data_IF_364095784793
#
_entry.id   IF_364095784793
#
_cell.length_a   1.000
_cell.length_b   1.000
_cell.length_c   1.000
_cell.angle_alpha   90.00
_cell.angle_beta   90.00
_cell.angle_gamma   90.00
#
_symmetry.space_group_name_H-M   'P 1'
#
loop_
_entity.id
_entity.type
_entity.pdbx_description
1 polymer ?
#
# COMPACT_ATOMS: atom_id res chain seq x y z
N UNK A 1 -4.18 -0.87 -33.77
CA UNK A 1 -5.11 -2.09 -33.70
C UNK A 1 -4.66 -3.99 -33.75
N UNK A 2 -4.26 -3.60 -35.14
CA UNK A 2 -4.29 -4.94 -35.65
C UNK A 2 -2.61 -5.74 -34.98
N UNK A 3 -1.49 -4.45 -34.71
CA UNK A 3 -0.15 -5.20 -33.90
C UNK A 3 -1.08 -5.87 -32.17
N UNK A 4 -2.00 -5.12 -31.57
CA UNK A 4 -1.89 -5.56 -30.14
C UNK A 4 -2.65 -7.03 -29.79
N UNK A 5 -3.03 -7.49 -31.30
CA UNK A 5 -3.64 -8.85 -31.32
C UNK A 5 -2.49 -9.83 -30.86
N UNK A 6 -0.97 -9.58 -31.22
CA UNK A 6 -0.04 -10.44 -30.77
C UNK A 6 1.28 -10.23 -29.33
N UNK A 7 0.22 -9.08 -28.60
CA UNK A 7 1.55 -8.50 -27.66
C UNK A 7 0.54 -8.83 -26.12
N UNK A 8 2.06 -9.89 -25.33
CA UNK A 8 1.94 -9.75 -23.83
C UNK A 8 1.38 -8.35 -23.15
N UNK A 9 1.14 -8.28 -22.14
CA UNK A 9 0.52 -7.41 -21.16
C UNK A 9 2.35 -6.40 -21.12
N UNK A 10 3.22 -7.64 -20.63
CA UNK A 10 4.79 -6.45 -20.77
C UNK A 10 5.02 -6.04 -21.61
N UNK A 11 4.65 -6.62 -23.15
CA UNK A 11 5.12 -6.00 -24.41
C UNK A 11 4.51 -4.61 -24.61
N UNK A 12 3.14 -4.66 -24.49
CA UNK A 12 2.35 -3.56 -24.16
C UNK A 12 2.73 -2.40 -23.53
N UNK A 13 2.98 -2.70 -22.22
CA UNK A 13 3.34 -1.91 -20.73
C UNK A 13 4.72 -1.36 -22.09
N UNK A 14 5.54 -2.16 -21.72
CA UNK A 14 6.99 -1.59 -22.13
C UNK A 14 6.90 -0.47 -23.49
N UNK A 15 6.29 -0.61 -24.41
CA UNK A 15 6.01 -0.11 -25.77
C UNK A 15 5.18 1.68 -25.33
N UNK A 16 4.33 1.43 -24.35
CA UNK A 16 3.47 2.95 -23.72
C UNK A 16 4.30 3.33 -22.86
N UNK A 17 5.37 2.81 -22.18
CA UNK A 17 5.82 3.56 -20.67
C UNK A 17 6.65 4.66 -21.10
N UNK A 18 7.20 4.75 -22.61
CA UNK A 18 8.07 5.94 -22.80
C UNK A 18 7.70 7.31 -23.37
N UNK A 19 6.16 7.16 -23.64
CA UNK A 19 4.94 7.87 -24.11
C UNK A 19 4.74 8.32 -23.10
N UNK A 20 4.54 8.32 -21.92
CA UNK A 20 3.51 8.00 -20.61
C UNK A 20 4.14 7.95 -19.48
N UNK A 21 5.43 8.42 -19.42
CA UNK A 21 6.67 9.19 -18.24
C UNK A 21 5.92 9.65 -17.30
N UNK A 22 5.02 11.09 -18.01
CA UNK A 22 4.60 12.04 -16.85
C UNK A 22 3.20 11.63 -16.63
N UNK A 23 2.70 10.46 -16.63
CA UNK A 23 1.23 10.38 -16.71
C UNK A 23 0.93 9.09 -16.53
N UNK A 24 1.33 8.45 -15.41
CA UNK A 24 0.99 7.07 -14.49
C UNK A 24 -0.28 6.75 -14.67
N UNK A 25 -0.61 7.57 -14.36
CA UNK A 25 -2.17 7.22 -14.17
C UNK A 25 -3.10 7.44 -15.54
N UNK A 26 -2.56 7.53 -16.82
CA UNK A 26 -3.45 7.21 -18.30
C UNK A 26 -2.52 5.56 -18.50
N UNK A 27 -1.15 5.35 -18.37
CA UNK A 27 -0.58 4.38 -18.27
C UNK A 27 -1.28 3.41 -17.28
N UNK A 28 -1.20 3.39 -16.15
CA UNK A 28 -2.32 2.19 -15.33
C UNK A 28 -3.61 1.92 -15.60
N UNK A 29 -4.28 2.94 -16.26
CA UNK A 29 -5.45 2.84 -16.78
C UNK A 29 -5.47 1.79 -18.21
N UNK A 30 -4.49 2.11 -19.36
CA UNK A 30 -4.52 1.08 -20.55
C UNK A 30 -3.56 0.13 -20.34
N UNK A 31 -2.94 -0.16 -19.05
CA UNK A 31 -2.17 -1.14 -18.67
C UNK A 31 -3.32 -2.10 -18.44
N UNK A 32 -4.84 -1.60 -17.35
CA UNK A 32 -5.10 -2.76 -16.56
C UNK A 32 -6.39 -3.04 -18.01
N UNK A 33 -6.86 -2.24 -18.63
CA UNK A 33 -7.73 -2.31 -19.89
C UNK A 33 -7.22 -3.51 -20.80
N UNK A 34 -5.38 -3.37 -20.68
CA UNK A 34 -5.01 -4.18 -21.60
C UNK A 34 -5.07 -5.72 -20.85
N UNK A 35 -4.73 -6.04 -19.78
CA UNK A 35 -4.77 -7.07 -19.08
C UNK A 35 -6.11 -7.46 -19.07
N UNK A 36 -7.45 -7.14 -18.80
CA UNK A 36 -8.47 -7.51 -19.32
C UNK A 36 -8.89 -8.11 -20.53
N UNK A 37 -8.62 -7.17 -21.44
CA UNK A 37 -8.36 -7.70 -22.96
C UNK A 37 -7.66 -8.84 -23.29
N UNK A 38 -6.55 -9.15 -22.87
CA UNK A 38 -5.69 -10.35 -22.95
C UNK A 38 -6.57 -11.33 -21.91
N UNK A 39 -6.75 -10.92 -20.84
CA UNK A 39 -7.38 -12.26 -20.52
C UNK A 39 -8.93 -12.62 -21.21
N UNK A 40 -9.14 -12.19 -21.35
CA UNK A 40 -11.28 -12.03 -22.31
C UNK A 40 -10.74 -13.17 -23.73
N UNK A 41 -9.68 -12.53 -24.16
CA UNK A 41 -8.98 -13.57 -25.91
C UNK A 41 -8.15 -14.66 -25.25
N UNK A 42 -8.17 -15.15 -23.98
CA UNK A 42 -7.53 -16.26 -23.44
C UNK A 42 -8.79 -17.09 -22.92
N UNK A 43 -10.18 -16.62 -23.00
CA UNK A 43 -11.26 -16.58 -22.42
C UNK A 43 -11.19 -17.43 -20.51
N UNK A 44 -10.27 -16.40 -20.06
CA UNK A 44 -9.87 -17.15 -18.66
C UNK A 44 -9.95 -15.50 -17.92
N UNK A 45 -10.05 -15.88 -16.37
CA UNK A 45 -9.98 -14.33 -15.69
C UNK A 45 -8.18 -14.47 -15.10
N UNK A 46 -7.61 -13.10 -14.94
CA UNK A 46 -6.60 -12.86 -14.75
C UNK A 46 -5.89 -13.90 -13.74
N UNK A 47 -6.85 -14.12 -12.52
CA UNK A 47 -5.75 -14.84 -11.42
C UNK A 47 -5.83 -16.52 -12.02
N UNK A 48 -6.72 -16.68 -12.93
CA UNK A 48 -6.37 -18.64 -13.80
C UNK A 48 -5.17 -18.18 -14.58
N UNK A 49 -4.93 -16.89 -15.38
CA UNK A 49 -3.54 -16.86 -15.96
C UNK A 49 -2.49 -17.11 -15.58
N UNK A 50 -2.58 -16.17 -14.34
CA UNK A 50 -1.31 -15.85 -13.15
C UNK A 50 -1.22 -17.40 -12.32
N UNK A 51 -2.19 -18.46 -12.31
CA UNK A 51 -2.02 -19.79 -12.01
C UNK A 51 -2.57 -19.77 -10.28
N UNK A 52 -3.36 -18.25 -9.72
CA UNK A 52 -3.16 -18.03 -8.25
C UNK A 52 -4.93 -18.90 -7.98
N UNK A 53 -4.56 -18.81 -6.54
CA UNK A 53 -5.75 -19.83 -5.59
C UNK A 53 -6.35 -18.24 -5.02
N UNK A 54 -8.07 -17.68 -5.40
CA UNK A 54 -8.60 -16.69 -4.76
C UNK A 54 -9.23 -17.39 -3.43
N UNK A 55 -8.71 -18.20 -3.02
CA UNK A 55 -9.08 -18.39 -1.81
C UNK A 55 -8.46 -17.78 -0.77
N UNK A 56 -7.27 -17.58 -1.01
CA UNK A 56 -5.99 -17.12 -0.19
C UNK A 56 -6.02 -15.78 -0.49
N UNK A 57 -7.15 -15.19 -0.38
CA UNK A 57 -6.88 -13.16 -0.82
C UNK A 57 -6.30 -12.98 0.55
N UNK A 58 -5.87 -11.62 0.73
CA UNK A 58 -5.62 -11.35 1.98
C UNK A 58 -6.88 -10.81 2.03
N UNK A 59 -7.39 -10.29 3.45
CA UNK A 59 -8.39 -9.87 3.90
C UNK A 59 -8.03 -7.86 3.37
N UNK A 60 -9.02 -6.99 2.79
CA UNK A 60 -8.87 -5.70 2.82
C UNK A 60 -9.28 -4.90 3.86
N UNK A 61 -8.76 -4.08 3.68
CA UNK A 61 -8.89 -3.07 5.11
C UNK A 61 -9.81 -1.70 4.80
N UNK A 62 -10.96 -1.23 5.83
CA UNK A 62 -11.89 -0.31 5.90
C UNK A 62 -10.71 1.17 6.26
N UNK A 63 -10.98 2.39 5.34
CA UNK A 63 -9.92 3.46 5.94
C UNK A 63 -11.11 4.09 6.56
N UNK A 64 -10.42 4.65 8.03
CA UNK A 64 -11.16 5.59 9.07
C UNK A 64 -10.22 6.76 8.46
N UNK A 65 -10.46 8.02 7.98
CA UNK A 65 -10.17 9.30 7.72
C UNK A 65 -9.87 10.05 8.70
N UNK A 66 -9.20 10.97 9.14
CA UNK A 66 -9.23 11.86 10.47
C UNK A 66 -10.55 12.85 10.51
N UNK A 67 -10.80 12.93 11.51
CA UNK A 67 -11.90 13.49 12.26
C UNK A 67 -11.44 13.31 13.41
N UNK A 68 -12.57 14.30 14.29
CA UNK A 68 -13.36 14.31 15.46
C UNK A 68 -13.25 12.92 16.06
N UNK A 69 -13.28 12.68 17.29
CA UNK A 69 -13.09 11.04 17.98
C UNK A 69 -14.18 10.48 18.02
N UNK A 70 -15.20 11.24 18.13
CA UNK A 70 -16.77 10.89 17.83
C UNK A 70 -17.30 10.32 16.65
N UNK A 71 -16.69 11.22 15.29
CA UNK A 71 -16.90 11.07 13.93
C UNK A 71 -16.36 9.44 13.87
N UNK A 72 -15.09 9.53 14.09
CA UNK A 72 -14.53 8.20 13.38
C UNK A 72 -14.80 7.38 14.03
N UNK A 73 -15.03 7.29 15.48
CA UNK A 73 -16.00 5.85 15.93
C UNK A 73 -17.54 5.48 15.41
N UNK A 74 -18.29 6.67 15.22
CA UNK A 74 -19.45 6.55 14.82
C UNK A 74 -19.45 5.61 12.95
N UNK A 75 -18.43 6.36 12.45
CA UNK A 75 -17.79 5.70 11.10
C UNK A 75 -17.23 4.25 10.95
N UNK A 76 -16.94 3.71 12.24
CA UNK A 76 -16.27 2.59 12.56
C UNK A 76 -17.47 1.68 12.99
N UNK A 77 -18.37 2.41 13.84
CA UNK A 77 -19.78 1.65 13.84
C UNK A 77 -20.62 1.87 12.78
N UNK A 78 -20.91 2.26 11.73
CA UNK A 78 -21.53 2.15 10.78
C UNK A 78 -21.13 0.86 9.44
N UNK A 79 -19.62 0.91 10.16
CA UNK A 79 -19.03 -0.40 8.87
C UNK A 79 -18.71 -1.85 9.74
N UNK A 80 -18.78 -2.26 10.23
CA UNK A 80 -18.06 -3.32 11.58
C UNK A 80 -17.33 -3.60 10.13
N UNK A 81 -15.64 -4.28 10.48
CA UNK A 81 -14.85 -4.52 9.60
C UNK A 81 -13.89 -5.15 10.72
N UNK A 82 -13.21 -6.32 9.98
CA UNK A 82 -11.95 -6.80 10.72
C UNK A 82 -10.80 -6.16 10.81
N UNK A 83 -10.29 -5.39 9.54
CA UNK A 83 -9.32 -4.67 10.02
C UNK A 83 -9.33 -3.14 9.62
N UNK A 84 -9.20 -2.15 10.08
CA UNK A 84 -9.24 -0.98 10.18
C UNK A 84 -7.44 -0.28 9.82
N UNK A 85 -7.74 0.27 8.51
CA UNK A 85 -6.97 1.17 8.29
C UNK A 85 -6.69 2.84 8.85
N UNK A 86 -5.89 3.39 9.81
CA UNK A 86 -6.21 4.50 10.55
C UNK A 86 -5.41 5.30 10.10
N UNK A 87 -5.98 6.88 9.43
CA UNK A 87 -5.36 7.67 9.10
C UNK A 87 -4.76 8.31 10.43
N UNK A 88 -3.35 9.01 10.67
CA UNK A 88 -2.88 9.81 11.47
C UNK A 88 -2.15 10.92 10.98
N UNK A 89 -1.27 11.47 11.63
CA UNK A 89 -0.75 12.73 11.54
C UNK A 89 -0.92 13.91 12.01
N UNK A 90 -1.26 13.62 13.61
CA UNK A 90 -1.90 15.04 14.19
C UNK A 90 -1.51 14.89 15.56
N UNK A 91 -1.51 15.83 16.49
CA UNK A 91 -0.63 15.98 17.94
C UNK A 91 -1.31 14.91 18.73
N UNK A 92 -2.64 14.03 18.73
CA UNK A 92 -3.82 13.65 19.07
C UNK A 92 -3.63 12.18 18.84
N UNK A 93 -2.78 11.64 17.83
CA UNK A 93 -2.73 10.33 17.38
C UNK A 93 -2.98 9.19 17.96
N UNK A 94 -2.21 9.13 19.31
CA UNK A 94 -2.38 8.45 20.54
C UNK A 94 -3.64 8.18 20.90
N UNK A 95 -4.28 8.97 21.56
CA UNK A 95 -5.40 9.68 21.70
C UNK A 95 -6.53 8.91 21.31
N UNK A 96 -6.60 9.23 19.88
CA UNK A 96 -7.40 8.60 19.18
C UNK A 96 -7.32 7.12 18.81
N UNK A 97 -5.91 6.55 18.57
CA UNK A 97 -6.20 4.66 18.90
C UNK A 97 -6.56 4.90 19.70
N UNK A 98 -6.35 5.24 20.92
CA UNK A 98 -6.69 4.66 22.45
C UNK A 98 -8.06 4.61 22.50
N UNK A 99 -9.06 5.64 21.76
CA UNK A 99 -10.60 5.75 22.04
C UNK A 99 -11.19 4.72 20.93
N UNK A 100 -10.73 4.64 19.67
CA UNK A 100 -11.17 3.78 19.01
C UNK A 100 -10.51 2.15 19.18
N UNK A 101 -9.66 2.10 20.18
CA UNK A 101 -9.36 0.59 20.53
C UNK A 101 -10.73 0.41 21.53
N UNK A 102 -11.33 0.99 22.76
CA UNK A 102 -12.14 0.78 23.17
C UNK A 102 -13.23 0.13 22.91
N UNK A 103 -13.60 0.47 21.33
CA UNK A 103 -15.08 0.36 20.50
C UNK A 103 -14.70 -1.01 19.80
N UNK A 104 -13.62 -1.94 19.70
CA UNK A 104 -13.07 -2.61 18.53
C UNK A 104 -12.40 -3.69 18.93
N UNK A 105 -11.97 -4.70 18.75
CA UNK A 105 -10.83 -5.79 19.21
C UNK A 105 -10.70 -5.59 17.33
N UNK A 106 -11.28 -5.56 16.54
CA UNK A 106 -10.23 -5.25 14.95
C UNK A 106 -8.93 -5.38 15.23
N UNK A 107 -7.93 -5.82 13.98
CA UNK A 107 -6.71 -5.43 13.63
C UNK A 107 -6.75 -3.94 13.27
N UNK A 108 -5.82 -3.18 13.73
CA UNK A 108 -5.48 -2.03 13.17
C UNK A 108 -3.65 -1.92 12.60
N UNK A 109 -3.95 -0.96 11.78
CA UNK A 109 -3.17 -0.83 10.19
C UNK A 109 -2.90 1.05 11.10
N UNK A 110 -1.54 1.52 10.76
CA UNK A 110 -1.77 2.99 10.96
C UNK A 110 -1.20 3.69 9.77
N UNK A 111 -1.41 4.80 9.50
CA UNK A 111 -1.09 5.94 8.37
C UNK A 111 -0.29 7.07 9.07
N UNK A 112 0.48 7.10 8.90
CA UNK A 112 1.46 8.56 9.94
C UNK A 112 1.39 9.68 8.36
N UNK A 113 1.01 9.38 7.01
CA UNK A 113 1.13 9.91 6.02
C UNK A 113 2.78 11.05 6.23
N UNK A 114 3.84 10.90 6.50
CA UNK A 114 5.14 11.57 6.59
C UNK A 114 5.30 12.32 7.67
N UNK A 115 3.61 12.41 8.40
CA UNK A 115 3.45 13.38 9.77
C UNK A 115 4.45 13.55 10.98
N UNK A 116 5.11 12.28 11.56
CA UNK A 116 5.75 12.26 12.83
C UNK A 116 7.38 12.38 12.32
N UNK A 117 7.93 12.62 13.36
CA UNK A 117 9.61 12.84 13.95
C UNK A 117 9.96 10.92 14.02
N UNK A 118 11.33 11.17 13.31
CA UNK A 118 12.26 9.74 14.37
C UNK A 118 11.91 9.18 15.66
N UNK A 119 11.75 10.17 16.67
CA UNK A 119 11.35 10.51 18.41
C UNK A 119 10.32 9.55 18.43
N UNK A 120 9.07 10.44 17.85
CA UNK A 120 7.64 10.23 17.70
C UNK A 120 7.50 8.86 17.15
N UNK A 121 8.55 8.62 16.02
CA UNK A 121 7.87 6.83 15.49
C UNK A 121 8.12 5.74 16.16
N UNK A 122 9.65 6.21 16.92
CA UNK A 122 10.12 5.28 17.88
C UNK A 122 8.86 4.93 18.92
N UNK A 123 8.70 6.12 19.77
CA UNK A 123 7.95 6.07 20.73
C UNK A 123 6.62 5.34 20.80
N UNK A 124 5.88 6.04 19.39
CA UNK A 124 4.41 5.62 19.29
C UNK A 124 4.33 4.17 19.06
N UNK A 125 5.86 3.41 18.43
CA UNK A 125 5.49 1.73 17.45
C UNK A 125 5.58 1.08 18.79
N UNK A 126 5.75 1.59 19.79
CA UNK A 126 5.93 0.81 21.70
C UNK A 126 3.98 1.28 22.10
N UNK A 127 3.64 2.20 22.08
CA UNK A 127 2.34 2.46 22.97
C UNK A 127 1.45 1.60 21.72
N UNK A 128 1.30 2.30 20.19
CA UNK A 128 0.94 1.45 19.19
C UNK A 128 0.60 -0.23 19.44
N UNK A 129 2.05 -0.56 19.34
CA UNK A 129 1.89 -2.53 19.92
C UNK A 129 1.22 -2.92 20.96
N UNK A 130 1.22 -1.99 21.68
CA UNK A 130 0.20 -2.65 22.92
C UNK A 130 -1.66 -2.34 22.62
N UNK A 131 -1.55 -1.64 21.92
CA UNK A 131 -2.75 -1.03 21.65
C UNK A 131 -3.23 -2.28 20.21
N UNK A 132 -2.43 -3.24 20.02
CA UNK A 132 -2.69 -3.94 18.74
C UNK A 132 -2.83 -3.32 17.37
N UNK A 133 -2.10 -2.78 17.04
CA UNK A 133 -1.78 -2.18 15.97
C UNK A 133 -0.81 -3.48 15.21
N UNK A 134 -0.69 -3.42 14.07
CA UNK A 134 -0.15 -4.30 13.10
C UNK A 134 0.89 -4.28 12.37
N UNK A 135 0.82 -2.74 12.57
CA UNK A 135 2.06 -1.96 11.25
C UNK A 135 1.81 -0.30 11.42
N UNK A 136 3.23 0.49 10.92
CA UNK A 136 3.28 1.57 11.05
C UNK A 136 3.22 1.81 9.24
N UNK A 137 2.68 2.45 8.80
CA UNK A 137 3.02 2.91 7.25
C UNK A 137 2.98 4.46 7.07
N UNK A 138 4.38 4.64 6.44
CA UNK A 138 4.98 6.06 6.10
C UNK A 138 5.03 6.95 7.27
N UNK A 139 5.96 6.81 8.16
CA UNK A 139 5.84 7.72 9.58
C UNK A 139 7.01 9.19 8.95
N UNK A 140 7.64 8.81 8.76
CA UNK A 140 8.57 10.08 8.19
C UNK A 140 8.27 10.36 6.54
N UNK A 141 8.79 11.41 6.14
CA UNK A 141 8.84 12.51 4.78
C UNK A 141 9.79 11.28 3.87
N UNK A 142 9.41 10.81 2.94
CA UNK A 142 9.98 9.88 1.80
C UNK A 142 11.29 9.90 1.52
N UNK A 143 12.27 11.36 1.48
CA UNK A 143 13.16 11.31 1.55
C UNK A 143 14.14 11.20 2.17
N UNK A 144 13.64 11.23 3.62
CA UNK A 144 14.19 11.15 4.79
C UNK A 144 15.10 9.47 5.51
N UNK A 145 16.26 9.11 4.44
CA UNK A 145 16.75 7.52 4.49
C UNK A 145 17.13 7.48 5.64
N UNK A 146 18.16 8.65 6.40
CA UNK A 146 18.98 8.80 7.63
C UNK A 146 17.68 8.27 8.87
N UNK A 147 16.51 8.58 8.79
CA UNK A 147 15.39 8.51 9.80
C UNK A 147 14.92 7.62 9.19
N UNK A 148 14.54 6.92 8.74
CA UNK A 148 13.84 5.60 8.28
C UNK A 148 14.82 4.40 8.16
N UNK A 149 16.67 4.53 8.34
CA UNK A 149 17.28 3.81 8.84
C UNK A 149 17.21 3.74 10.39
N UNK A 150 17.03 4.62 10.84
CA UNK A 150 16.52 4.48 12.53
C UNK A 150 15.77 4.30 12.82
N UNK A 151 14.57 3.91 12.49
CA UNK A 151 12.99 3.88 12.55
C UNK A 151 13.15 2.85 12.44
N UNK A 152 13.75 1.98 11.04
CA UNK A 152 13.86 0.57 10.79
C UNK A 152 14.88 -0.24 12.03
N UNK A 153 15.39 0.45 12.63
CA UNK A 153 15.87 -0.37 13.65
C UNK A 153 15.84 -0.30 15.02
N UNK A 154 15.23 0.03 15.17
CA UNK A 154 14.42 0.76 16.89
C UNK A 154 12.97 0.79 16.80
N UNK A 155 12.48 1.01 15.83
CA UNK A 155 11.32 0.29 15.89
C UNK A 155 10.32 -1.14 16.58
N UNK A 156 9.23 -1.22 17.78
CA UNK A 156 9.18 -2.71 17.59
C UNK A 156 8.01 -2.76 16.87
N UNK A 157 7.23 -1.81 15.65
CA UNK A 157 6.21 -2.35 14.93
C UNK A 157 6.77 -2.35 13.57
N UNK A 158 6.39 -3.43 12.35
CA UNK A 158 6.95 -3.04 11.23
C UNK A 158 6.57 -2.06 10.65
N UNK A 159 7.24 -1.63 9.84
CA UNK A 159 7.37 -0.21 9.31
C UNK A 159 7.34 -0.61 7.63
N UNK A 160 6.01 0.28 6.85
CA UNK A 160 5.50 0.36 5.67
C UNK A 160 5.95 1.07 4.84
N UNK A 161 6.38 0.97 3.16
CA UNK A 161 6.62 2.43 2.63
C UNK A 161 5.33 2.75 1.86
N UNK A 162 5.45 4.06 1.96
CA UNK A 162 4.15 4.14 1.15
C UNK A 162 5.08 5.28 -0.34
N UNK A 163 4.79 6.39 0.47
CA UNK A 163 5.39 7.86 -0.24
C UNK A 163 7.04 7.46 -1.19
N UNK A 164 7.57 6.55 0.15
CA UNK A 164 9.05 6.29 -0.28
C UNK A 164 8.89 5.52 -1.85
N UNK A 165 8.00 4.56 -2.26
CA UNK A 165 8.08 3.44 -2.80
C UNK A 165 6.98 3.72 -3.92
N UNK A 166 7.37 4.39 -4.99
CA UNK A 166 6.70 4.66 -6.23
C UNK A 166 6.61 3.62 -6.96
N UNK A 167 7.64 3.15 -7.49
CA UNK A 167 7.88 2.84 -9.11
C UNK A 167 8.82 1.63 -8.80
N UNK A 168 9.30 0.64 -9.87
CA UNK A 168 9.90 -0.28 -9.57
C UNK A 168 11.37 -0.71 -9.10
N UNK A 169 12.30 0.67 -9.43
CA UNK A 169 13.54 1.06 -8.84
C UNK A 169 13.23 1.36 -7.04
N UNK A 170 12.43 1.79 -6.42
CA UNK A 170 12.39 2.42 -5.70
C UNK A 170 12.22 0.87 -4.77
N UNK A 171 11.59 -0.08 -4.99
CA UNK A 171 11.42 -1.72 -3.86
C UNK A 171 12.89 -1.38 -3.48
N UNK A 172 13.97 -1.71 -4.49
CA UNK A 172 15.25 -2.11 -3.77
C UNK A 172 15.78 -0.99 -2.78
N UNK A 173 15.34 0.47 -3.02
CA UNK A 173 15.81 1.60 -2.26
C UNK A 173 15.47 1.44 -0.64
N UNK A 174 14.21 0.19 -0.67
CA UNK A 174 13.69 0.11 0.58
C UNK A 174 13.70 -0.93 1.45
N UNK A 175 14.51 -1.68 0.78
CA UNK A 175 15.01 -2.44 1.19
C UNK A 175 16.27 -2.25 2.17
N UNK A 176 17.01 -2.53 3.57
CA UNK A 176 16.80 -1.90 4.89
C UNK A 176 16.37 -1.21 5.33
N UNK A 177 15.28 -0.15 5.31
CA UNK A 177 15.01 1.07 5.58
C UNK A 177 13.53 0.83 5.96
N UNK A 178 12.76 -0.08 5.34
CA UNK A 178 11.63 -0.75 5.66
C UNK A 178 11.28 -2.31 5.39
N UNK A 179 10.12 -2.76 6.25
CA UNK A 179 9.70 -3.32 6.84
C UNK A 179 8.86 -4.64 5.15
N UNK A 180 8.24 -3.47 4.34
CA UNK A 180 7.58 -3.87 3.58
C UNK A 180 7.22 -2.87 2.81
N UNK A 181 6.26 -2.63 1.90
CA UNK A 181 6.14 -1.69 0.44
C UNK A 181 4.52 -1.84 0.56
N UNK A 182 3.95 -1.14 0.04
CA UNK A 182 2.45 -0.17 -0.28
C UNK A 182 2.89 -0.11 -1.97
N UNK A 183 2.31 -0.94 -2.61
CA UNK A 183 2.20 -0.84 -4.05
C UNK A 183 1.08 -0.75 -4.29
N UNK A 184 0.80 0.53 -5.19
CA UNK A 184 -0.33 1.54 -5.72
C UNK A 184 -0.47 1.10 -7.33
N UNK A 185 -1.29 0.87 -7.88
CA UNK A 185 -0.99 0.65 -9.26
C UNK A 185 -1.17 2.06 -9.81
N UNK A 186 -1.91 2.83 -9.99
CA UNK A 186 -2.23 4.05 -10.04
C UNK A 186 -0.10 4.97 -9.74
N UNK A 187 0.60 4.64 -8.67
CA UNK A 187 1.42 5.25 -8.75
C UNK A 187 2.34 4.62 -9.94
N UNK A 188 2.68 3.18 -9.85
CA UNK A 188 3.46 2.33 -10.37
C UNK A 188 3.70 2.42 -12.04
N UNK A 189 2.37 2.72 -12.32
CA UNK A 189 1.56 2.86 -13.57
C UNK A 189 0.82 1.40 -14.67
N UNK A 190 0.53 0.58 -13.53
CA UNK A 190 -0.22 -0.32 -13.73
C UNK A 190 -0.54 -1.70 -13.10
N UNK A 191 -0.63 -2.65 -13.74
CA UNK A 191 -0.64 -4.31 -13.00
C UNK A 191 0.55 -4.62 -13.17
N UNK A 192 0.99 -4.44 -14.51
CA UNK A 192 2.45 -5.05 -15.05
C UNK A 192 3.68 -4.68 -14.51
N UNK A 193 3.88 -3.12 -13.64
CA UNK A 193 5.24 -3.00 -12.99
C UNK A 193 5.02 -3.11 -11.42
N UNK A 194 3.25 -3.39 -11.06
CA UNK A 194 2.94 -4.13 -9.52
C UNK A 194 3.47 -4.99 -9.48
N UNK A 195 3.03 -6.06 -10.32
CA UNK A 195 3.25 -7.62 -10.30
C UNK A 195 5.08 -8.16 -9.99
N UNK A 196 5.71 -6.87 -10.98
CA UNK A 196 7.48 -6.86 -11.23
C UNK A 196 7.89 -6.46 -9.48
N UNK A 197 7.57 -5.37 -9.10
CA UNK A 197 7.49 -4.64 -7.63
C UNK A 197 7.19 -6.28 -6.92
N UNK A 198 6.10 -6.59 -6.73
CA UNK A 198 5.92 -7.38 -5.82
C UNK A 198 6.94 -8.57 -5.97
N UNK A 199 7.41 -8.83 -6.77
CA UNK A 199 8.19 -10.10 -7.17
C UNK A 199 9.37 -10.10 -6.29
N UNK A 200 10.32 -8.59 -6.89
CA UNK A 200 11.26 -7.82 -6.21
C UNK A 200 11.32 -7.64 -4.94
N UNK A 201 10.10 -7.35 -4.49
CA UNK A 201 9.84 -7.35 -2.74
C UNK A 201 10.27 -8.23 -1.94
N UNK A 202 9.18 -9.66 -2.61
CA UNK A 202 9.15 -10.41 -1.87
C UNK A 202 10.80 -11.39 -2.00
N UNK A 203 11.50 -11.25 -3.04
CA UNK A 203 13.31 -12.26 -3.38
C UNK A 203 13.86 -10.96 -2.37
N UNK A 204 13.45 -9.93 -2.04
CA UNK A 204 14.31 -8.73 -0.78
C UNK A 204 13.89 -9.06 0.72
N UNK A 205 13.14 -10.06 1.12
CA UNK A 205 11.99 -10.60 2.21
C UNK A 205 11.61 -9.10 2.41
N UNK A 206 10.69 -8.32 1.65
CA UNK A 206 9.68 -7.08 2.22
C UNK A 206 8.46 -7.94 2.22
N UNK A 207 7.64 -7.49 3.25
CA UNK A 207 6.05 -7.88 3.06
C UNK A 207 5.43 -7.05 1.89
N UNK A 208 4.77 -7.68 0.93
CA UNK A 208 3.58 -6.39 0.25
C UNK A 208 2.07 -6.23 0.71
N UNK A 209 1.69 -4.87 0.42
CA UNK A 209 0.24 -4.17 0.48
C UNK A 209 0.31 -4.13 -0.91
N UNK A 210 -0.95 -4.02 -1.87
CA UNK A 210 -1.70 -3.27 -2.76
C UNK A 210 -2.56 -2.36 -1.65
N UNK A 211 -2.25 -0.64 -1.95
CA UNK A 211 -3.21 -0.05 -1.64
C UNK A 211 -3.56 0.75 -3.02
N UNK A 212 -4.68 1.48 -2.71
CA UNK A 212 -5.56 2.16 -3.63
C UNK A 212 -5.01 3.70 -3.26
N UNK A 213 -5.44 4.83 -4.41
CA UNK A 213 -5.80 6.03 -4.43
C UNK A 213 -7.14 6.81 -4.55
N UNK A 214 -7.17 7.66 -4.60
CA UNK A 214 -9.11 8.11 -4.64
C UNK A 214 -9.07 7.74 -6.07
N UNK A 215 -10.21 6.08 -5.79
CA UNK A 215 -10.32 5.99 -7.62
C UNK A 215 -11.74 5.50 -7.65
N UNK A 216 -12.01 6.00 -8.67
CA UNK A 216 -13.86 5.28 -9.46
C UNK A 216 -13.51 4.52 -9.91
N UNK A 217 -15.24 3.10 -9.36
CA UNK A 217 -15.24 2.33 -9.60
C UNK A 217 -15.85 2.29 -11.05
#
# INVERSE_FOLDING_TARGET
>A
IEQLDTLSPDEFWNRLNPYLLHNRFALCALDIAFHDLFARKKRKKLYELWNLNISNNPLTNYTIGIADIPTMIAKMKAMPWPIYKIKLGTPDDIQIVKALRKETNAIFRVDANCGWTVEETIQNSIILKDLGVEFIEQPLKADDYLGHAEVFKHSVLPIIADESCIEEEDVLKCHNYFHGVNIKLMKCGGITPALRMIHQAKSLGLKTMVGCMTEST
#
